data_IF_570495115771
#
_entry.id   IF_570495115771
#
_cell.length_a   1.000
_cell.length_b   1.000
_cell.length_c   1.000
_cell.angle_alpha   90.00
_cell.angle_beta   90.00
_cell.angle_gamma   90.00
#
_symmetry.space_group_name_H-M   'P 1'
#
loop_
_entity.id
_entity.type
_entity.pdbx_description
1 polymer ?
#
# COMPACT_ATOMS: atom_id res chain seq x y z
N UNK A 1 -6.93 -33.39 -0.45
CA UNK A 1 -7.74 -31.95 0.48
C UNK A 1 -6.92 -30.49 0.58
N UNK A 2 -7.39 -29.98 -0.15
CA UNK A 2 -6.88 -28.24 -0.42
C UNK A 2 -7.15 -27.95 0.87
N UNK A 3 -5.90 -27.55 1.62
CA UNK A 3 -5.77 -26.72 2.97
C UNK A 3 -6.69 -25.31 1.96
N UNK A 4 -7.86 -24.69 2.87
CA UNK A 4 -8.19 -23.25 2.68
C UNK A 4 -6.72 -22.42 3.41
N UNK A 5 -6.54 -21.94 2.33
CA UNK A 5 -5.61 -20.46 2.68
C UNK A 5 -6.26 -19.47 3.04
N UNK A 6 -6.03 -19.29 5.07
CA UNK A 6 -6.97 -17.72 5.39
C UNK A 6 -6.21 -16.94 4.79
N UNK A 7 -6.81 -15.94 4.56
CA UNK A 7 -6.28 -14.35 4.30
C UNK A 7 -6.62 -13.78 5.66
N UNK A 8 -5.78 -13.07 5.95
CA UNK A 8 -5.88 -12.41 7.06
C UNK A 8 -5.63 -11.13 6.86
N UNK A 9 -6.24 -10.19 7.80
CA UNK A 9 -5.59 -8.68 8.69
C UNK A 9 -4.32 -8.65 9.18
N UNK A 10 -3.40 -8.27 9.45
CA UNK A 10 -2.12 -8.69 9.72
C UNK A 10 -2.38 -7.08 11.07
N UNK A 11 -1.76 -6.36 10.16
CA UNK A 11 -2.04 -3.84 10.94
C UNK A 11 -2.13 -3.69 9.92
N UNK A 12 -2.51 -2.34 10.26
CA UNK A 12 -2.58 -1.70 9.53
C UNK A 12 -2.31 0.00 9.96
N UNK A 13 -1.96 1.31 9.51
CA UNK A 13 -1.22 2.71 10.01
C UNK A 13 -2.36 3.42 8.92
N UNK A 14 -2.61 4.03 9.10
CA UNK A 14 -2.59 5.45 8.55
C UNK A 14 -2.29 7.28 8.68
N UNK A 15 -1.77 8.08 8.12
CA UNK A 15 -1.40 9.75 7.99
C UNK A 15 -2.47 10.36 9.04
N UNK A 16 -2.26 11.34 9.77
CA UNK A 16 -3.50 12.34 10.51
C UNK A 16 -3.98 13.11 9.06
N UNK A 17 -5.41 13.42 8.76
CA UNK A 17 -5.89 14.27 7.97
C UNK A 17 -6.08 15.74 8.15
N UNK A 18 -5.47 15.91 7.05
CA UNK A 18 -5.05 17.35 6.65
C UNK A 18 -6.48 18.20 6.01
N UNK A 19 -6.42 18.97 6.56
CA UNK A 19 -7.34 20.35 5.57
C UNK A 19 -6.89 20.82 4.11
N UNK A 20 -7.50 21.30 3.39
CA UNK A 20 -6.60 21.88 2.17
C UNK A 20 -6.27 22.93 2.28
N UNK A 21 -5.11 22.80 1.42
CA UNK A 21 -4.10 23.96 1.34
C UNK A 21 -3.24 24.01 3.38
N UNK A 22 -3.78 22.83 3.87
CA UNK A 22 -2.66 23.05 5.27
C UNK A 22 -1.58 22.09 5.38
N UNK A 23 -1.80 21.20 6.30
CA UNK A 23 -0.20 20.76 6.72
C UNK A 23 0.36 19.98 6.25
N UNK A 24 -0.61 19.53 4.90
CA UNK A 24 0.07 18.65 3.70
C UNK A 24 0.52 19.21 2.59
N UNK A 25 -0.45 20.39 2.35
CA UNK A 25 0.20 21.04 0.79
C UNK A 25 1.46 21.35 0.09
N UNK A 26 2.65 21.07 0.63
CA UNK A 26 3.55 20.75 0.33
C UNK A 26 4.44 19.29 0.05
N UNK A 27 3.30 18.43 0.62
CA UNK A 27 3.95 17.17 0.73
C UNK A 27 3.15 16.12 -0.69
N UNK A 28 4.28 16.00 -1.32
CA UNK A 28 4.02 14.71 -2.24
C UNK A 28 3.06 13.46 -1.70
N UNK A 29 1.86 12.97 -2.48
CA UNK A 29 1.60 12.18 -1.89
C UNK A 29 1.76 10.67 -2.17
N UNK A 30 2.76 10.43 -2.40
CA UNK A 30 3.58 8.90 -2.36
C UNK A 30 4.39 9.02 -0.70
N UNK A 31 4.55 10.30 -0.48
CA UNK A 31 5.27 10.18 0.65
C UNK A 31 4.78 10.08 1.63
N UNK A 32 3.18 10.73 1.72
CA UNK A 32 1.95 9.96 2.62
C UNK A 32 1.92 8.94 2.71
N UNK A 33 2.02 8.09 1.53
CA UNK A 33 1.63 6.57 1.49
C UNK A 33 3.16 6.04 1.98
N UNK A 34 4.29 6.34 1.30
CA UNK A 34 5.44 5.53 2.16
C UNK A 34 5.25 6.02 3.39
N UNK A 35 4.94 6.54 4.67
CA UNK A 35 5.02 6.93 6.14
C UNK A 35 4.09 5.46 6.33
N UNK A 36 3.24 5.56 5.91
CA UNK A 36 1.83 4.73 6.21
C UNK A 36 2.76 3.22 6.27
N UNK A 37 3.31 2.93 5.10
CA UNK A 37 3.10 1.52 5.06
C UNK A 37 4.59 0.94 5.73
N UNK A 38 5.37 2.40 5.88
CA UNK A 38 6.81 2.02 6.89
C UNK A 38 6.03 1.62 8.37
N UNK A 39 5.15 2.30 8.60
CA UNK A 39 4.48 1.97 10.05
C UNK A 39 3.69 0.40 9.76
N UNK A 40 3.23 0.75 8.82
CA UNK A 40 1.85 -0.96 8.37
C UNK A 40 3.15 -1.94 8.85
N UNK A 41 4.01 -1.56 8.25
CA UNK A 41 5.29 -3.05 8.27
C UNK A 41 5.94 -3.32 9.74
N UNK A 42 6.05 -2.16 10.27
CA UNK A 42 6.84 -1.87 11.48
C UNK A 42 5.83 -2.16 12.64
N UNK A 43 4.51 -2.44 12.20
CA UNK A 43 3.44 -2.72 13.44
C UNK A 43 3.18 -4.01 13.24
N UNK A 44 3.28 -4.34 12.01
CA UNK A 44 3.31 -6.08 11.30
C UNK A 44 3.93 -7.12 11.77
N UNK A 45 4.91 -6.86 11.75
CA UNK A 45 6.49 -7.74 11.96
C UNK A 45 6.63 -8.13 10.59
N UNK A 46 5.99 -7.88 9.65
CA UNK A 46 5.99 -8.21 8.44
C UNK A 46 7.98 -7.63 7.40
N UNK A 47 8.82 -8.41 7.28
CA UNK A 47 9.90 -8.37 6.72
C UNK A 47 9.39 -7.22 5.28
N UNK A 48 10.52 -6.26 5.02
CA UNK A 48 10.22 -5.87 3.64
C UNK A 48 10.48 -6.86 2.46
N UNK A 49 11.17 -7.78 2.69
CA UNK A 49 11.61 -9.17 1.38
C UNK A 49 10.36 -9.76 1.59
N UNK A 50 9.65 -9.78 2.48
CA UNK A 50 9.04 -10.51 2.48
C UNK A 50 7.25 -10.46 1.55
N UNK A 51 7.37 -8.96 1.31
CA UNK A 51 6.28 -8.46 0.65
C UNK A 51 6.55 -8.83 -0.98
N UNK A 52 5.15 -9.03 -1.54
CA UNK A 52 5.14 -10.28 -2.92
C UNK A 52 4.95 -9.19 -3.90
N UNK A 53 3.89 -8.09 -3.12
CA UNK A 53 3.11 -7.42 -3.99
C UNK A 53 2.41 -5.97 -3.43
N UNK A 54 2.51 -4.64 -3.95
CA UNK A 54 2.12 -3.73 -3.22
C UNK A 54 1.03 -2.95 -4.23
N UNK A 55 -0.30 -3.18 -3.92
CA UNK A 55 -1.43 -2.22 -4.66
C UNK A 55 -1.78 -1.19 -4.11
N UNK A 56 -2.29 0.31 -4.74
CA UNK A 56 -2.50 1.06 -4.10
C UNK A 56 -3.56 1.69 -5.37
N UNK A 57 -4.64 2.26 -4.20
CA UNK A 57 -5.71 2.81 -4.57
C UNK A 57 -5.30 4.59 -4.94
N UNK A 58 -5.65 5.18 -6.14
CA UNK A 58 -4.99 6.27 -6.41
C UNK A 58 -6.14 7.21 -7.53
N UNK A 59 -6.97 7.67 -7.54
CA UNK A 59 -7.87 8.28 -8.19
C UNK A 59 -7.25 9.27 -8.94
N UNK A 60 -6.47 10.19 -8.31
CA UNK A 60 -5.70 11.78 -9.32
C UNK A 60 -4.40 10.75 -9.70
N UNK A 61 -4.58 10.00 -10.68
CA UNK A 61 -3.37 9.62 -11.73
C UNK A 61 -2.39 10.73 -12.39
N UNK A 62 -2.69 12.03 -11.77
CA UNK A 62 -1.93 13.00 -12.96
C UNK A 62 -0.54 13.03 -12.92
N UNK A 63 0.46 13.59 -13.75
CA UNK A 63 1.96 13.83 -13.45
C UNK A 63 2.62 12.97 -13.10
N UNK A 64 3.70 13.08 -11.98
CA UNK A 64 4.01 12.58 -11.13
C UNK A 64 3.16 10.87 -10.49
N UNK A 65 1.96 11.05 -9.99
CA UNK A 65 1.13 10.55 -9.60
C UNK A 65 0.50 8.73 -10.23
N UNK A 66 0.69 8.64 -11.81
CA UNK A 66 0.59 8.29 -12.63
C UNK A 66 1.27 6.91 -12.03
N UNK A 67 2.45 7.03 -11.48
CA UNK A 67 3.58 6.00 -11.25
C UNK A 67 3.77 5.49 -9.15
N UNK A 68 2.37 6.30 -8.30
CA UNK A 68 2.58 6.29 -7.64
C UNK A 68 2.54 5.26 -6.14
N UNK A 69 2.38 3.87 -6.80
CA UNK A 69 2.36 3.06 -6.28
C UNK A 69 3.87 2.28 -6.11
N UNK A 70 4.54 2.44 -7.71
CA UNK A 70 5.70 2.10 -7.27
C UNK A 70 6.61 3.09 -6.46
N UNK A 71 6.36 4.60 -6.28
CA UNK A 71 6.89 5.51 -5.48
C UNK A 71 6.82 5.37 -4.15
N UNK A 72 5.62 4.63 -3.98
CA UNK A 72 5.57 4.50 -2.60
C UNK A 72 6.23 3.69 -2.05
N UNK A 73 6.14 2.19 -3.15
CA UNK A 73 6.80 0.81 -2.76
C UNK A 73 8.54 1.11 -2.52
N UNK A 74 8.57 2.23 -3.02
CA UNK A 74 10.88 2.40 -2.92
C UNK A 74 10.86 2.84 -1.33
N UNK A 75 9.99 4.37 -2.13
CA UNK A 75 10.09 5.32 -0.64
C UNK A 75 9.82 4.75 0.36
N UNK A 76 8.84 3.31 1.08
CA UNK A 76 9.10 2.63 2.06
C UNK A 76 9.78 1.61 2.39
N UNK A 77 11.09 1.79 1.64
CA UNK A 77 12.55 0.68 1.66
C UNK A 77 11.74 -0.83 1.57
N UNK A 78 11.05 -1.32 0.27
CA UNK A 78 10.76 -2.40 -0.25
C UNK A 78 11.82 -2.83 -1.73
N UNK A 79 12.09 -4.07 -1.87
CA UNK A 79 13.33 -4.33 -2.79
C UNK A 79 12.50 -3.96 -4.25
N UNK A 80 13.53 -3.39 -4.81
CA UNK A 80 12.89 -3.53 -6.62
C UNK A 80 12.46 -4.57 -7.05
N UNK A 81 12.46 -5.75 -6.60
CA UNK A 81 11.99 -6.90 -7.07
C UNK A 81 10.47 -6.90 -6.89
N UNK A 82 9.85 -6.30 -6.05
CA UNK A 82 8.38 -6.36 -5.28
C UNK A 82 7.39 -5.75 -6.35
N UNK A 83 6.74 -5.88 -7.23
CA UNK A 83 6.15 -5.51 -8.07
C UNK A 83 4.69 -4.57 -7.50
N UNK A 84 4.53 -3.29 -7.81
CA UNK A 84 3.34 -1.95 -7.95
C UNK A 84 2.77 -1.85 -8.67
N UNK A 85 1.23 -1.54 -8.64
CA UNK A 85 0.53 -1.51 -9.43
C UNK A 85 -0.63 -0.48 -9.00
N UNK A 86 -1.35 0.29 -9.38
CA UNK A 86 -2.60 1.16 -8.79
C UNK A 86 -3.62 0.71 -9.29
N UNK A 87 -4.52 0.95 -8.32
CA UNK A 87 -6.20 0.95 -8.63
C UNK A 87 -6.71 1.98 -8.77
N UNK A 88 -7.76 1.87 -9.57
CA UNK A 88 -8.62 3.08 -9.26
C UNK A 88 -10.34 2.51 -9.54
N UNK A 89 -11.31 2.92 -8.29
CA UNK A 89 -12.12 2.24 -8.72
C UNK A 89 -13.04 3.85 -8.02
N UNK A 90 -12.62 4.94 -8.26
CA UNK A 90 -12.96 5.93 -8.04
C UNK A 90 -12.90 6.06 -6.13
N UNK A 91 -14.38 6.46 -5.47
CA UNK A 91 -14.06 6.48 -4.04
C UNK A 91 -13.68 4.84 -3.60
N UNK A 92 -14.38 4.36 -3.91
CA UNK A 92 -13.69 2.92 -3.76
C UNK A 92 -12.17 2.28 -3.96
N UNK A 93 -11.23 2.88 -4.09
CA UNK A 93 -9.93 2.55 -4.58
C UNK A 93 -9.02 2.35 -3.00
N UNK A 94 -9.50 2.69 -2.08
CA UNK A 94 -9.11 1.88 -0.78
C UNK A 94 -9.44 0.78 -0.65
N UNK A 95 -10.17 0.15 -1.54
CA UNK A 95 -11.01 -1.72 -0.64
C UNK A 95 -10.33 -2.27 -1.71
N UNK A 96 -10.16 -2.22 -2.68
CA UNK A 96 -9.38 -3.14 -4.05
C UNK A 96 -9.39 -4.81 -3.09
N UNK A 97 -8.10 -4.08 -2.50
CA UNK A 97 -7.27 -5.54 -2.18
C UNK A 97 -7.79 -6.51 -0.66
N UNK A 98 -9.47 -6.39 -0.71
CA UNK A 98 -10.47 -7.08 0.10
C UNK A 98 -10.74 -8.28 -1.02
N UNK A 99 -10.77 -7.96 -2.40
CA UNK A 99 -11.49 -9.03 -3.18
C UNK A 99 -11.10 -9.21 -4.08
N UNK A 100 -9.44 -9.37 -3.90
CA UNK A 100 -8.67 -10.02 -5.21
C UNK A 100 -7.83 -11.06 -3.85
N UNK A 101 -7.44 -12.25 -4.09
CA UNK A 101 -6.33 -13.19 -3.78
C UNK A 101 -5.24 -13.11 -3.63
N UNK A 102 -4.86 -11.69 -3.72
CA UNK A 102 -3.82 -10.85 -3.53
C UNK A 102 -3.93 -9.58 -2.58
N UNK A 103 -3.46 -9.70 -1.59
CA UNK A 103 -3.81 -8.75 -0.06
C UNK A 103 -3.42 -7.70 -0.68
N UNK A 104 -3.92 -6.09 -0.80
CA UNK A 104 -3.43 -4.83 -0.48
C UNK A 104 -4.55 -3.61 -0.52
N UNK A 105 -4.34 -3.24 -0.04
CA UNK A 105 -5.21 -1.92 0.20
C UNK A 105 -4.35 -0.41 0.19
N UNK A 106 -4.44 0.63 0.00
CA UNK A 106 -4.31 1.86 -0.49
C UNK A 106 -2.95 2.23 1.22
N UNK A 107 -2.68 1.18 1.57
CA UNK A 107 -1.52 1.31 2.50
C UNK A 107 -1.45 0.24 3.68
N UNK A 108 -1.26 -0.86 2.38
CA UNK A 108 -1.12 -2.22 2.89
C UNK A 108 -0.42 -3.00 2.02
N UNK A 109 1.19 -3.73 2.83
CA UNK A 109 1.82 -5.11 1.79
C UNK A 109 1.16 -6.40 2.17
N UNK A 110 1.18 -7.08 0.91
CA UNK A 110 1.13 -8.03 1.46
C UNK A 110 2.38 -8.92 1.11
N UNK A 111 2.05 -9.66 2.41
CA UNK A 111 3.20 -11.27 2.41
C UNK A 111 2.23 -12.85 1.82
N UNK A 112 3.20 -13.45 1.13
CA UNK A 112 2.79 -14.61 1.25
C UNK A 112 3.91 -15.50 2.40
N UNK A 113 3.04 -16.10 3.87
CA UNK A 113 3.93 -16.54 4.29
C UNK A 113 4.57 -17.90 3.87
N UNK A 114 6.07 -17.66 3.52
CA UNK A 114 7.07 -18.49 3.04
C UNK A 114 7.25 -19.57 3.84
N UNK A 115 6.89 -20.93 3.51
CA UNK A 115 7.07 -22.20 3.68
C UNK A 115 8.45 -22.55 4.15
#
# INVERSE_FOLDING_TARGET
MSATEKIVVVDGARTPIGSFGGMFKDVPGYELGATAAREALRRSGVAADDVDEVVMGCIGQVGPDAYNSRRVALAAGLPDRVPAYTVNRLCGSGCPGWSTRSCATATSTCGRPRR
#
